data_IF_936611184926
#
_entry.id   IF_936611184926
#
_cell.length_a   1.000
_cell.length_b   1.000
_cell.length_c   1.000
_cell.angle_alpha   90.00
_cell.angle_beta   90.00
_cell.angle_gamma   90.00
#
_symmetry.space_group_name_H-M   'P 1'
#
loop_
_entity.id
_entity.type
_entity.pdbx_description
1 polymer ?
#
# COMPACT_ATOMS: atom_id res chain seq x y z
N UNK A 1 15.92 -20.28 6.45
CA UNK A 1 14.70 -20.07 5.60
C UNK A 1 14.85 -19.58 4.25
N UNK A 2 15.11 -20.47 3.28
CA UNK A 2 15.21 -19.39 2.00
C UNK A 2 13.39 -19.47 1.76
N UNK A 3 13.64 -17.68 1.92
CA UNK A 3 12.20 -16.80 1.29
C UNK A 3 11.50 -17.56 0.26
N UNK A 4 10.29 -17.87 0.90
CA UNK A 4 8.98 -18.64 -0.26
C UNK A 4 9.15 -17.29 -1.31
N UNK A 5 8.37 -18.31 -2.46
CA UNK A 5 8.06 -17.51 -3.46
C UNK A 5 6.98 -16.43 -3.65
N UNK A 6 6.99 -15.41 -3.90
CA UNK A 6 5.84 -14.17 -3.69
C UNK A 6 4.43 -14.78 -4.07
N UNK A 7 4.17 -15.79 -4.57
CA UNK A 7 3.19 -16.42 -4.76
C UNK A 7 2.94 -17.38 -3.46
N UNK A 8 3.77 -18.03 -2.54
CA UNK A 8 3.60 -18.87 -1.41
C UNK A 8 3.19 -17.88 -0.29
N UNK A 9 4.12 -17.16 -0.34
CA UNK A 9 3.74 -15.74 0.53
C UNK A 9 1.66 -15.25 0.59
N UNK A 10 1.87 -15.32 -0.75
CA UNK A 10 0.45 -14.60 -1.10
C UNK A 10 -0.74 -15.91 -0.62
N UNK A 11 -0.50 -16.65 -0.80
CA UNK A 11 -1.20 -18.36 -0.02
C UNK A 11 -1.53 -18.03 0.61
N UNK A 12 -0.57 -18.06 1.73
CA UNK A 12 -0.53 -18.18 3.36
C UNK A 12 -1.29 -16.84 3.70
N UNK A 13 -0.82 -15.94 3.21
CA UNK A 13 -1.96 -14.28 3.76
C UNK A 13 -3.26 -14.62 3.59
N UNK A 14 -3.44 -15.35 2.60
CA UNK A 14 -5.08 -15.29 2.35
C UNK A 14 -5.67 -16.25 2.85
N UNK A 15 -4.64 -17.59 3.77
CA UNK A 15 -5.31 -18.39 4.26
C UNK A 15 -5.66 -17.92 5.95
N UNK A 16 -4.39 -17.16 5.67
CA UNK A 16 -4.77 -16.30 7.59
C UNK A 16 -5.85 -15.22 7.51
N UNK A 17 -6.31 -14.44 6.35
CA UNK A 17 -7.31 -13.18 5.97
C UNK A 17 -8.47 -14.14 6.22
N UNK A 18 -8.40 -15.54 5.68
CA UNK A 18 -9.61 -16.38 5.47
C UNK A 18 -9.98 -16.61 6.68
N UNK A 19 -9.16 -17.23 7.90
CA UNK A 19 -9.24 -17.78 9.33
C UNK A 19 -9.68 -16.27 9.96
N UNK A 20 -9.37 -15.56 10.18
CA UNK A 20 -8.93 -14.18 10.82
C UNK A 20 -9.73 -13.23 9.66
N UNK A 21 -10.89 -12.68 9.14
CA UNK A 21 -10.98 -11.79 8.29
C UNK A 21 -10.77 -10.39 8.85
N UNK A 22 -10.45 -10.14 10.44
CA UNK A 22 -10.74 -8.85 11.19
C UNK A 22 -9.02 -8.16 11.71
N UNK A 23 -8.16 -9.56 11.80
CA UNK A 23 -7.07 -9.49 11.69
C UNK A 23 -6.34 -8.85 10.65
N UNK A 24 -4.97 -8.24 10.83
CA UNK A 24 -4.07 -7.13 9.76
C UNK A 24 -2.65 -8.62 10.49
N UNK A 25 -2.36 -8.24 8.78
CA UNK A 25 -0.94 -9.48 9.00
C UNK A 25 -0.29 -8.22 8.10
N UNK A 26 0.87 -8.74 8.17
CA UNK A 26 2.49 -7.68 8.07
C UNK A 26 3.13 -8.77 7.70
N UNK A 27 3.84 -8.97 6.51
CA UNK A 27 5.30 -9.37 6.20
C UNK A 27 6.47 -8.22 6.18
N UNK A 28 7.44 -9.10 7.23
CA UNK A 28 8.56 -8.36 7.37
C UNK A 28 10.03 -9.17 6.68
N UNK A 29 9.82 -8.62 5.45
CA UNK A 29 11.50 -9.40 4.64
C UNK A 29 12.60 -8.61 4.59
N UNK A 30 13.34 -9.65 4.68
CA UNK A 30 15.01 -9.14 4.71
C UNK A 30 15.44 -8.02 4.02
N UNK A 31 14.88 -7.66 2.75
CA UNK A 31 15.40 -6.39 1.73
C UNK A 31 14.32 -5.87 1.50
N UNK A 32 14.43 -4.97 1.14
CA UNK A 32 12.88 -3.50 0.40
C UNK A 32 12.70 -4.04 -1.16
N UNK A 33 13.89 -4.95 -1.74
CA UNK A 33 13.56 -5.62 -3.12
C UNK A 33 12.53 -6.81 -3.02
N UNK A 34 12.74 -7.00 -1.61
CA UNK A 34 11.83 -8.54 -1.47
C UNK A 34 10.07 -7.76 -1.35
N UNK A 35 9.83 -6.98 -0.39
CA UNK A 35 8.96 -6.15 -0.14
C UNK A 35 8.33 -5.64 -1.15
N UNK A 36 9.89 -5.14 -2.47
CA UNK A 36 8.90 -4.90 -3.64
C UNK A 36 8.46 -5.75 -4.40
N UNK A 37 9.53 -6.71 -4.51
CA UNK A 37 8.59 -7.86 -5.43
C UNK A 37 6.96 -8.74 -4.98
N UNK A 38 6.91 -8.34 -3.85
CA UNK A 38 5.66 -9.12 -3.26
C UNK A 38 4.34 -8.35 -3.20
N UNK A 39 4.72 -6.70 -3.13
CA UNK A 39 3.79 -5.96 -3.62
C UNK A 39 3.29 -5.96 -4.85
N UNK A 40 4.29 -5.68 -5.70
CA UNK A 40 4.16 -5.42 -7.15
C UNK A 40 3.52 -7.02 -7.51
N UNK A 41 3.84 -8.44 -6.95
CA UNK A 41 2.95 -9.80 -7.76
C UNK A 41 1.87 -9.43 -7.14
N UNK A 42 1.69 -9.01 -6.10
CA UNK A 42 -0.26 -8.54 -5.38
C UNK A 42 -0.90 -7.77 -6.20
N UNK A 43 -0.17 -6.62 -6.88
CA UNK A 43 -1.06 -6.06 -7.80
C UNK A 43 -0.89 -6.48 -9.28
N UNK A 44 -0.05 -7.01 -9.75
CA UNK A 44 -0.20 -7.72 -11.28
C UNK A 44 -1.01 -9.05 -11.33
N UNK A 45 -1.01 -9.30 -10.12
CA UNK A 45 -2.30 -10.73 -9.69
C UNK A 45 -3.96 -10.38 -9.54
N UNK A 46 -4.02 -8.93 -9.06
CA UNK A 46 -5.55 -8.68 -8.88
C UNK A 46 -5.97 -8.44 -10.06
N UNK A 47 -7.54 -8.23 -9.98
CA UNK A 47 -8.49 -7.21 -11.36
C UNK A 47 -8.93 -6.41 -10.67
N UNK A 48 -8.46 -5.90 -9.82
CA UNK A 48 -8.95 -4.12 -8.97
C UNK A 48 -7.65 -3.29 -8.58
N UNK A 49 -7.28 -3.45 -9.69
CA UNK A 49 -5.88 -2.65 -10.13
C UNK A 49 -6.03 -1.01 -10.43
N UNK A 50 -5.71 -0.71 -9.36
CA UNK A 50 -5.63 1.28 -9.64
C UNK A 50 -4.01 1.68 -9.90
N UNK A 51 -3.76 2.82 -10.48
CA UNK A 51 -2.24 3.31 -10.97
C UNK A 51 -2.68 4.67 -10.45
N UNK A 52 -2.16 5.55 -9.77
CA UNK A 52 -2.32 6.93 -9.54
C UNK A 52 -0.88 7.52 -10.61
N UNK A 53 -1.04 8.16 -11.26
CA UNK A 53 0.28 8.72 -11.52
C UNK A 53 0.45 10.05 -11.09
N UNK A 54 2.12 10.34 -10.58
CA UNK A 54 2.49 11.21 -10.11
C UNK A 54 2.13 12.83 -10.82
N UNK A 55 1.38 13.31 -9.31
CA UNK A 55 1.03 15.01 -10.18
C UNK A 55 2.39 15.80 -10.04
N UNK A 56 2.32 16.59 -10.92
CA UNK A 56 2.96 17.54 -10.85
C UNK A 56 3.51 18.34 -9.91
N UNK A 57 2.71 18.81 -9.24
CA UNK A 57 2.66 19.86 -8.22
C UNK A 57 1.70 19.69 -6.77
N UNK A 58 2.84 19.03 -5.56
CA UNK A 58 2.19 18.58 -4.42
C UNK A 58 2.36 20.34 -3.08
N UNK A 59 1.17 20.29 -3.49
CA UNK A 59 0.60 21.46 -2.48
C UNK A 59 1.64 21.57 -0.94
N UNK A 60 2.19 20.09 -0.84
CA UNK A 60 2.50 19.61 0.67
C UNK A 60 4.19 19.99 0.74
N UNK A 61 4.72 20.47 -0.93
CA UNK A 61 6.12 21.48 -0.37
C UNK A 61 5.79 22.71 -0.37
N UNK A 62 5.15 23.52 0.37
CA UNK A 62 5.61 25.09 0.73
C UNK A 62 7.06 25.43 1.17
N UNK A 63 7.44 24.42 1.69
CA UNK A 63 8.97 24.45 1.81
C UNK A 63 9.85 23.57 0.84
N UNK A 64 10.97 24.29 0.15
CA UNK A 64 11.83 24.17 -0.61
C UNK A 64 12.56 22.91 -0.53
N UNK A 65 12.11 21.46 -0.18
CA UNK A 65 13.16 20.75 0.52
C UNK A 65 12.48 19.61 -0.76
N UNK A 66 13.37 19.16 -1.84
CA UNK A 66 13.26 18.10 -2.71
C UNK A 66 12.98 17.02 -1.71
N UNK A 67 11.79 16.30 -2.33
CA UNK A 67 11.36 14.61 -1.30
C UNK A 67 12.01 13.96 -2.26
N UNK A 68 12.89 13.40 -1.30
CA UNK A 68 13.65 11.81 -1.33
C UNK A 68 12.96 10.91 -2.23
N UNK A 69 12.69 11.02 -3.40
CA UNK A 69 11.81 9.65 -4.01
C UNK A 69 11.56 10.13 -5.51
N UNK A 70 11.57 8.59 -5.82
CA UNK A 70 11.57 8.40 -7.51
C UNK A 70 9.87 9.14 -7.96
N UNK A 71 10.02 10.16 -8.33
CA UNK A 71 8.22 10.69 -8.99
C UNK A 71 7.97 9.03 -9.97
N UNK A 72 7.01 8.52 -9.40
CA UNK A 72 6.74 6.82 -9.61
C UNK A 72 4.83 6.97 -9.37
N UNK A 73 4.41 6.19 -10.17
CA UNK A 73 2.91 6.25 -10.46
C UNK A 73 2.79 5.19 -8.80
N UNK A 74 1.93 5.70 -8.05
CA UNK A 74 1.49 4.82 -7.27
C UNK A 74 0.50 4.18 -7.44
N UNK A 75 0.92 2.58 -7.62
CA UNK A 75 -0.17 1.32 -7.54
C UNK A 75 -0.33 0.80 -6.70
N UNK A 76 -1.83 0.46 -7.11
CA UNK A 76 -2.99 0.46 -5.38
C UNK A 76 -3.69 -0.50 -6.03
N UNK A 77 -4.44 -1.38 -4.97
CA UNK A 77 -5.70 -2.61 -5.14
C UNK A 77 -6.96 -2.13 -4.60
N UNK A 78 -7.63 -2.38 -4.77
CA UNK A 78 -9.03 -2.24 -3.80
C UNK A 78 -9.25 -3.38 -3.24
N UNK A 79 -9.40 -3.29 -1.95
CA UNK A 79 -10.07 -4.58 -0.89
C UNK A 79 -8.26 -4.86 -0.08
N UNK A 80 -6.97 -4.12 -0.93
CA UNK A 80 -5.68 -4.31 -0.01
C UNK A 80 -5.77 -3.14 0.96
N UNK A 81 -4.73 -3.60 1.76
CA UNK A 81 -4.00 -2.76 2.77
C UNK A 81 -3.00 -1.88 2.18
N UNK A 82 -3.06 -0.67 2.92
CA UNK A 82 -2.00 0.52 2.29
C UNK A 82 -1.59 0.89 3.62
N UNK A 83 -0.01 1.46 3.51
CA UNK A 83 0.04 2.06 4.56
C UNK A 83 0.16 3.99 4.56
N UNK A 84 -0.59 4.74 5.79
CA UNK A 84 -0.36 5.81 5.69
C UNK A 84 1.12 6.96 5.91
N UNK A 85 1.77 7.14 4.94
CA UNK A 85 3.25 7.22 5.08
C UNK A 85 3.65 8.83 5.53
N UNK A 86 2.35 9.83 5.58
CA UNK A 86 2.11 11.28 6.32
C UNK A 86 1.14 11.19 7.56
N UNK A 87 1.78 12.16 7.94
CA UNK A 87 0.32 12.81 9.18
C UNK A 87 -0.26 13.45 8.68
N UNK A 88 -1.59 13.32 8.54
CA UNK A 88 -3.00 13.68 8.21
C UNK A 88 -3.73 14.23 9.34
N UNK A 89 -3.51 14.81 10.08
CA UNK A 89 -4.22 15.13 11.69
C UNK A 89 -5.61 15.39 11.29
N UNK A 90 -5.75 16.15 10.29
CA UNK A 90 -7.18 17.03 9.93
C UNK A 90 -8.08 15.26 9.52
N UNK A 91 -7.72 14.87 8.72
CA UNK A 91 -8.12 13.32 8.70
C UNK A 91 -7.95 12.37 9.96
N UNK A 92 -7.48 12.62 10.62
CA UNK A 92 -7.13 11.44 11.91
C UNK A 92 -6.43 10.43 11.45
N UNK A 93 -5.64 10.37 10.66
CA UNK A 93 -4.60 9.46 9.96
C UNK A 93 -3.11 10.04 10.78
N UNK A 94 -2.54 9.33 11.12
CA UNK A 94 -0.97 8.71 11.35
C UNK A 94 -0.25 8.66 10.58
N UNK A 95 1.05 8.72 10.02
CA UNK A 95 2.02 8.23 9.69
C UNK A 95 2.39 6.67 10.21
N UNK A 96 2.26 5.39 9.77
CA UNK A 96 2.45 4.11 10.04
C UNK A 96 0.98 3.34 10.12
N UNK A 97 -0.11 4.23 10.01
CA UNK A 97 -1.33 3.40 10.23
C UNK A 97 -1.92 2.84 8.88
N UNK A 98 -1.81 1.36 9.24
CA UNK A 98 -2.24 0.39 8.79
C UNK A 98 -4.16 0.25 8.09
N UNK A 99 -4.81 0.47 6.69
CA UNK A 99 -5.83 0.64 6.46
C UNK A 99 -5.81 -0.09 5.30
N UNK A 100 -7.51 -0.08 4.83
CA UNK A 100 -7.79 -1.35 3.56
C UNK A 100 -8.41 -0.28 2.94
N UNK A 101 -8.03 -0.20 1.37
CA UNK A 101 -8.60 0.59 0.29
C UNK A 101 -10.04 0.28 -0.25
N UNK A 102 -10.61 0.91 0.19
CA UNK A 102 -12.27 0.28 -0.26
C UNK A 102 -12.85 0.65 -1.76
N UNK A 103 -12.41 1.92 -2.26
CA UNK A 103 -12.60 2.60 -3.36
C UNK A 103 -11.78 3.55 -3.81
N UNK A 104 -11.93 4.57 -4.97
CA UNK A 104 -11.29 5.16 -5.60
C UNK A 104 -12.07 6.18 -6.36
N UNK A 105 -12.37 7.17 -5.74
CA UNK A 105 -13.40 8.32 -7.08
C UNK A 105 -12.30 9.65 -7.74
N UNK A 106 -12.78 9.79 -8.44
CA UNK A 106 -11.57 11.00 -9.16
C UNK A 106 -11.18 12.24 -8.04
N UNK A 107 -11.38 12.27 -6.67
CA UNK A 107 -10.59 13.51 -5.99
C UNK A 107 -10.42 12.65 -4.83
N UNK A 108 -10.79 11.69 -4.52
CA UNK A 108 -10.37 11.15 -3.11
C UNK A 108 -10.15 9.15 -2.98
N UNK A 109 -9.42 8.48 -2.53
CA UNK A 109 -9.29 7.41 -1.59
C UNK A 109 -10.11 7.36 -0.56
N UNK A 110 -10.97 6.46 -0.74
CA UNK A 110 -11.69 5.73 0.74
C UNK A 110 -11.10 4.52 1.70
N UNK A 111 -10.62 4.77 2.65
CA UNK A 111 -10.18 3.91 3.52
C UNK A 111 -10.92 3.74 4.55
N UNK A 112 -10.73 2.19 4.94
CA UNK A 112 -11.55 1.29 6.03
C UNK A 112 -10.67 1.59 7.20
N UNK A 113 -11.36 1.86 8.35
CA UNK A 113 -10.42 2.01 9.93
C UNK A 113 -10.50 1.21 10.52
#
# INVERSE_FOLDING_TARGET
>A
MDGGMPEDIYRELRLLENEDPDKVFMVLAKTCAMVKALNEWVFDNSKKRIVLEPHTESSLTTTGFSLRGERSSLKLVVGKKVMVIHNLPLQGLANGVMTRLLRQSQEYLVLER
#
